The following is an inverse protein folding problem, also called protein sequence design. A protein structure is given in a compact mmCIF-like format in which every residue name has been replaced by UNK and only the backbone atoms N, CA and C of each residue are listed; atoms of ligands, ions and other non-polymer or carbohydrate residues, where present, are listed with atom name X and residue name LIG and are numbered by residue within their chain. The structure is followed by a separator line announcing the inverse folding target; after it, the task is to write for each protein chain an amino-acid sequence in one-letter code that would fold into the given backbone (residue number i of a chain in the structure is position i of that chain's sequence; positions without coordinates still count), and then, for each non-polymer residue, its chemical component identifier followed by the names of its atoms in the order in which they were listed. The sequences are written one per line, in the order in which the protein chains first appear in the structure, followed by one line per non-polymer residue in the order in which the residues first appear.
data_IF_852520476631
#
_entry.id   IF_852520476631
#
_cell.length_a   1.000
_cell.length_b   1.000
_cell.length_c   1.000
_cell.angle_alpha   90.00
_cell.angle_beta   90.00
_cell.angle_gamma   90.00
#
_symmetry.space_group_name_H-M   'P 1'
#
loop_
_entity.id
_entity.type
_entity.pdbx_description
1 polymer ?
#
# COMPACT_ATOMS: atom_id res chain seq x y z
N UNK A 1 -39.54 16.75 26.52
CA UNK A 1 -38.42 16.11 25.62
C UNK A 1 -37.30 16.47 25.73
N UNK A 2 -36.04 15.72 26.27
CA UNK A 2 -34.92 16.24 25.82
C UNK A 2 -34.24 16.38 24.09
N UNK A 3 -33.94 17.01 23.50
CA UNK A 3 -33.43 16.96 22.00
C UNK A 3 -32.00 15.98 22.66
N UNK A 4 -32.75 14.42 21.21
CA UNK A 4 -32.01 13.55 21.37
C UNK A 4 -30.75 14.44 20.57
N UNK A 5 -29.77 14.50 21.33
CA UNK A 5 -28.81 14.76 20.67
C UNK A 5 -27.88 13.78 18.92
N UNK A 6 -28.48 13.90 18.12
CA UNK A 6 -27.86 13.21 16.50
C UNK A 6 -26.58 13.82 15.97
N UNK A 7 -25.66 14.27 16.93
CA UNK A 7 -24.64 14.99 16.65
C UNK A 7 -23.72 13.65 16.28
N UNK A 8 -23.40 13.59 15.29
CA UNK A 8 -22.06 12.70 14.78
C UNK A 8 -20.89 12.59 15.07
N UNK A 9 -20.68 14.16 15.66
CA UNK A 9 -19.70 13.46 16.75
C UNK A 9 -19.35 13.45 18.22
N UNK A 10 -20.29 12.43 18.41
CA UNK A 10 -20.68 12.09 19.96
C UNK A 10 -20.66 10.79 19.84
N UNK A 11 -20.82 10.57 18.40
CA UNK A 11 -21.01 8.18 18.33
C UNK A 11 -19.27 8.07 18.68
N UNK A 12 -19.59 7.25 18.88
CA UNK A 12 -18.20 6.04 19.26
C UNK A 12 -17.71 5.89 17.80
N UNK A 13 -16.01 5.62 18.02
CA UNK A 13 -14.69 5.88 16.74
C UNK A 13 -15.10 4.20 16.17
N UNK A 14 -15.55 2.91 16.90
CA UNK A 14 -16.22 2.15 16.13
C UNK A 14 -17.52 2.19 14.89
N UNK A 15 -17.97 3.03 15.60
CA UNK A 15 -19.20 3.38 14.69
C UNK A 15 -18.82 4.08 13.91
N UNK A 16 -18.37 5.11 13.57
CA UNK A 16 -17.45 5.74 13.15
C UNK A 16 -16.75 5.24 11.79
N UNK A 17 -15.92 4.14 12.30
CA UNK A 17 -15.01 3.14 11.17
C UNK A 17 -15.97 2.55 10.66
N UNK A 18 -17.52 1.66 10.69
CA UNK A 18 -18.52 1.12 10.22
C UNK A 18 -18.83 2.27 9.14
N UNK A 19 -19.44 3.17 9.56
CA UNK A 19 -19.72 4.31 8.65
C UNK A 19 -19.18 4.57 7.45
N UNK A 20 -17.98 4.98 7.75
CA UNK A 20 -16.66 5.04 6.48
C UNK A 20 -16.68 3.85 5.97
N UNK A 21 -16.49 3.00 6.90
CA UNK A 21 -16.76 1.65 5.83
C UNK A 21 -17.55 1.61 4.17
N UNK A 22 -18.87 1.93 4.87
CA UNK A 22 -19.70 1.77 4.16
C UNK A 22 -19.99 2.81 2.99
N UNK A 23 -19.73 3.75 3.74
CA UNK A 23 -19.96 5.20 2.54
C UNK A 23 -18.57 5.17 1.28
N UNK A 24 -17.46 4.36 1.56
CA UNK A 24 -16.37 4.58 0.85
C UNK A 24 -16.16 3.23 -0.39
N UNK A 25 -17.48 2.54 -0.44
CA UNK A 25 -17.81 1.73 -1.24
C UNK A 25 -18.70 2.54 -2.46
N UNK A 26 -19.13 3.42 -2.27
CA UNK A 26 -20.23 4.50 -3.13
C UNK A 26 -19.48 5.34 -3.80
N UNK A 27 -18.51 6.40 -3.11
CA UNK A 27 -18.07 7.63 -3.24
C UNK A 27 -16.86 8.09 -2.57
N UNK A 28 -15.64 7.98 -2.76
CA UNK A 28 -14.56 8.37 -2.32
C UNK A 28 -15.08 9.87 -1.94
N UNK A 29 -15.68 10.78 -2.64
CA UNK A 29 -16.13 12.00 -2.15
C UNK A 29 -17.12 11.95 -1.20
N UNK A 30 -18.34 11.25 -1.06
CA UNK A 30 -19.12 11.19 0.01
C UNK A 30 -18.38 10.44 1.54
N UNK A 31 -17.13 9.93 1.38
CA UNK A 31 -16.38 9.19 2.21
C UNK A 31 -15.69 10.35 3.06
N UNK A 32 -15.10 11.13 2.00
CA UNK A 32 -13.63 12.15 2.25
C UNK A 32 -15.05 13.40 3.15
N UNK A 33 -16.63 13.95 2.64
CA UNK A 33 -17.01 14.66 3.51
C UNK A 33 -17.75 14.43 4.81
N UNK A 34 -17.88 13.09 4.51
CA UNK A 34 -18.40 12.23 6.06
C UNK A 34 -17.00 12.38 7.19
N UNK A 35 -15.90 12.41 6.70
CA UNK A 35 -14.66 12.03 7.42
C UNK A 35 -14.44 13.72 7.93
N UNK A 36 -14.64 14.82 7.08
CA UNK A 36 -14.43 16.47 7.34
C UNK A 36 -15.51 16.64 8.11
N UNK A 37 -16.37 16.01 8.09
CA UNK A 37 -17.34 16.84 8.56
C UNK A 37 -17.52 16.27 10.37
N UNK A 38 -17.61 14.95 10.63
CA UNK A 38 -16.66 14.12 11.76
C UNK A 38 -15.65 14.91 11.94
N UNK A 39 -14.43 15.06 11.65
CA UNK A 39 -13.32 15.34 11.80
C UNK A 39 -13.75 16.78 12.78
N UNK A 40 -14.19 17.62 12.42
CA UNK A 40 -14.42 19.43 12.69
C UNK A 40 -14.52 19.32 13.68
N UNK A 41 -15.50 18.31 14.67
CA UNK A 41 -15.79 17.88 15.90
C UNK A 41 -15.18 17.40 16.82
N UNK A 42 -14.12 16.89 16.12
CA UNK A 42 -13.33 15.97 17.08
C UNK A 42 -11.76 16.79 17.45
N UNK A 43 -11.10 16.38 18.18
CA UNK A 43 -9.69 16.33 18.77
C UNK A 43 -8.87 15.84 17.76
N UNK A 44 -7.40 16.16 17.34
CA UNK A 44 -6.44 15.65 16.67
C UNK A 44 -6.26 14.12 16.87
N UNK A 45 -6.10 13.97 18.35
CA UNK A 45 -6.26 12.59 19.02
C UNK A 45 -6.91 11.93 18.84
N UNK A 46 -8.45 12.08 18.66
CA UNK A 46 -9.71 10.97 18.55
C UNK A 46 -9.36 10.84 16.57
N UNK A 47 -8.93 12.06 15.79
CA UNK A 47 -8.47 11.52 14.53
C UNK A 47 -7.86 10.46 13.80
N UNK A 48 -6.35 11.21 14.84
CA UNK A 48 -5.27 10.08 14.70
C UNK A 48 -5.99 8.78 15.05
N UNK A 49 -6.32 8.94 16.28
CA UNK A 49 -6.79 7.02 16.73
C UNK A 49 -7.98 6.51 15.43
N UNK A 50 -8.91 7.33 14.97
CA UNK A 50 -9.89 7.15 14.15
C UNK A 50 -8.83 6.44 12.99
N UNK A 51 -7.69 6.92 12.87
CA UNK A 51 -7.02 7.00 11.01
C UNK A 51 -6.26 5.82 11.70
N UNK A 52 -5.63 5.27 13.17
CA UNK A 52 -4.78 3.59 13.52
C UNK A 52 -5.94 2.67 13.55
N UNK A 53 -7.23 2.99 13.68
CA UNK A 53 -7.88 1.79 13.13
C UNK A 53 -8.46 1.66 12.44
N UNK A 54 -8.47 2.63 11.35
CA UNK A 54 -9.13 2.43 9.66
C UNK A 54 -7.90 1.91 8.94
N UNK A 55 -7.69 0.89 8.76
CA UNK A 55 -7.04 0.32 7.86
C UNK A 55 -6.72 1.14 6.47
N UNK A 56 -6.23 2.38 6.12
CA UNK A 56 -5.91 2.94 5.54
C UNK A 56 -5.51 2.41 3.90
N UNK A 57 -4.67 1.13 3.98
CA UNK A 57 -4.41 0.29 3.13
C UNK A 57 -5.57 -0.33 2.19
N UNK A 58 -6.85 -0.60 2.89
CA UNK A 58 -7.73 -0.69 2.89
C UNK A 58 -8.66 -0.33 1.64
N UNK A 59 -8.23 0.86 1.35
CA UNK A 59 -8.88 2.27 0.35
C UNK A 59 -7.66 2.76 -0.75
N UNK A 60 -7.10 2.20 -0.83
CA UNK A 60 -6.05 2.33 -1.92
C UNK A 60 -6.61 2.42 -3.07
N UNK A 61 -7.31 1.21 -3.53
CA UNK A 61 -7.86 0.86 -4.27
C UNK A 61 -9.43 2.23 -4.95
N UNK A 62 -9.50 2.70 -4.05
CA UNK A 62 -11.09 3.82 -3.96
C UNK A 62 -10.85 4.90 -4.21
N UNK A 63 -9.58 5.00 -5.25
CA UNK A 63 -8.90 6.59 -6.15
C UNK A 63 -10.28 7.06 -6.57
N UNK A 64 -10.80 6.14 -7.70
CA UNK A 64 -11.67 6.19 -8.72
C UNK A 64 -12.73 5.46 -8.71
N UNK A 65 -13.51 5.39 -7.37
CA UNK A 65 -14.31 4.14 -7.56
C UNK A 65 -15.70 5.06 -7.97
N UNK A 66 -16.01 6.49 -8.01
CA UNK A 66 -17.21 7.30 -8.29
C UNK A 66 -16.43 7.86 -9.70
N UNK A 67 -15.97 7.45 -10.08
CA UNK A 67 -15.15 8.43 -11.27
C UNK A 67 -14.00 9.22 -10.70
N UNK A 68 -13.64 10.19 -12.13
CA UNK A 68 -12.57 10.78 -11.71
C UNK A 68 -12.72 11.95 -10.97
N UNK A 69 -13.76 12.23 -10.44
CA UNK A 69 -14.30 13.43 -9.35
C UNK A 69 -13.80 12.99 -7.79
N UNK A 70 -13.43 11.70 -7.78
CA UNK A 70 -13.21 11.26 -6.37
C UNK A 70 -11.94 11.13 -5.83
N UNK A 71 -10.92 11.48 -7.69
CA UNK A 71 -8.77 11.48 -7.10
C UNK A 71 -8.78 12.65 -6.08
N UNK A 72 -9.45 13.81 -6.71
CA UNK A 72 -8.82 15.10 -5.79
C UNK A 72 -8.92 14.83 -4.25
N UNK A 73 -10.44 13.98 -3.86
CA UNK A 73 -10.43 13.67 -2.02
C UNK A 73 -10.12 12.97 -1.94
N UNK A 74 -9.48 11.94 -2.98
CA UNK A 74 -8.61 10.94 -2.54
C UNK A 74 -7.11 11.64 -2.30
N UNK A 75 -6.69 12.28 -3.12
CA UNK A 75 -5.13 12.59 -3.17
C UNK A 75 -5.38 13.71 -1.52
N UNK A 76 -6.51 14.55 -1.59
CA UNK A 76 -6.72 15.27 -0.16
C UNK A 76 -6.26 14.87 0.62
N UNK A 77 -7.31 13.96 1.29
CA UNK A 77 -7.38 12.78 2.10
C UNK A 77 -5.85 12.03 2.84
N UNK A 78 -5.63 11.36 1.93
CA UNK A 78 -4.16 11.08 1.97
C UNK A 78 -3.14 11.96 2.18
N UNK A 79 -3.25 13.36 1.90
CA UNK A 79 -2.30 14.49 2.30
C UNK A 79 -2.39 15.00 3.95
N UNK A 80 -3.85 14.75 4.05
CA UNK A 80 -4.49 15.42 5.69
C UNK A 80 -3.58 14.06 6.24
N UNK A 81 -3.60 12.76 5.95
CA UNK A 81 -3.53 11.93 6.74
C UNK A 81 -1.83 11.92 6.91
N UNK A 82 -0.83 12.28 6.05
CA UNK A 82 0.34 12.08 5.66
C UNK A 82 0.51 13.68 6.84
N UNK A 83 0.02 14.68 6.92
CA UNK A 83 0.27 15.61 8.09
C UNK A 83 -0.05 14.56 9.11
N UNK A 84 -0.61 14.13 9.38
CA UNK A 84 -0.99 13.68 10.58
C UNK A 84 -0.21 12.64 11.32
N UNK A 85 0.76 12.02 10.52
CA UNK A 85 1.72 11.21 10.45
C UNK A 85 1.37 9.51 10.39
N UNK A 86 0.21 9.71 9.51
CA UNK A 86 -0.48 8.43 10.01
C UNK A 86 0.90 7.35 8.70
N UNK A 87 1.54 6.41 9.32
CA UNK A 87 2.32 5.50 8.62
C UNK A 87 1.82 4.93 7.24
N UNK A 88 0.87 4.63 6.79
CA UNK A 88 0.16 3.89 5.86
C UNK A 88 -0.27 4.97 4.91
N UNK A 89 -0.36 6.28 4.99
CA UNK A 89 -0.42 7.33 4.70
C UNK A 89 0.58 7.83 3.46
N UNK A 90 1.69 7.84 4.53
CA UNK A 90 3.41 8.21 4.58
C UNK A 90 4.05 7.28 3.20
N UNK A 91 3.25 5.74 3.36
CA UNK A 91 3.70 4.44 2.56
C UNK A 91 2.78 5.19 1.58
N UNK A 92 1.62 5.04 1.59
CA UNK A 92 1.27 5.56 0.10
C UNK A 92 1.67 6.76 -0.64
N UNK A 93 1.67 7.75 0.10
CA UNK A 93 2.30 8.79 -0.84
C UNK A 93 3.93 8.69 -1.34
N UNK A 94 4.96 8.09 -0.37
CA UNK A 94 6.37 7.87 -1.03
C UNK A 94 6.24 6.93 -2.30
N UNK A 95 5.41 5.49 -2.17
CA UNK A 95 5.43 4.43 -3.33
C UNK A 95 5.00 4.97 -4.66
N UNK A 96 3.65 6.13 -4.44
CA UNK A 96 2.89 6.97 -5.16
C UNK A 96 4.47 7.61 -6.00
N UNK A 97 4.97 8.67 -4.91
CA UNK A 97 5.95 9.25 -5.96
C UNK A 97 6.88 8.76 -6.26
N UNK A 98 7.37 7.68 -6.40
CA UNK A 98 8.43 6.68 -6.68
C UNK A 98 7.84 5.97 -8.22
N UNK A 99 6.50 5.74 -8.03
CA UNK A 99 6.31 5.02 -9.31
C UNK A 99 5.69 6.00 -10.52
N UNK A 100 4.99 7.16 -9.86
CA UNK A 100 5.29 8.27 -10.75
C UNK A 100 6.56 9.19 -11.24
N UNK A 101 7.60 8.68 -10.54
CA UNK A 101 8.73 9.56 -10.69
C UNK A 101 8.44 11.13 -10.40
N UNK A 102 8.00 11.62 -9.50
CA UNK A 102 7.67 12.78 -9.04
C UNK A 102 8.48 13.22 -7.74
N UNK A 103 8.82 14.21 -7.93
CA UNK A 103 9.92 15.12 -6.83
C UNK A 103 11.43 14.69 -6.32
N UNK A 104 11.83 14.24 -5.44
CA UNK A 104 12.68 13.62 -5.25
C UNK A 104 13.14 12.23 -5.00
N UNK A 105 13.27 11.24 -5.29
CA UNK A 105 13.21 9.55 -6.07
C UNK A 105 14.16 9.25 -4.40
N UNK A 106 15.19 10.01 -4.74
CA UNK A 106 15.95 8.79 -3.38
C UNK A 106 15.39 9.83 -1.82
N UNK A 107 15.14 10.85 -2.18
CA UNK A 107 14.64 11.74 -0.63
C UNK A 107 13.18 9.91 -0.21
N UNK A 108 12.51 9.92 -0.70
CA UNK A 108 11.43 8.98 -1.12
C UNK A 108 12.47 7.34 -0.64
N UNK A 109 12.65 7.54 -0.99
CA UNK A 109 13.68 5.32 -0.58
C UNK A 109 14.47 5.93 0.96
N UNK A 110 14.45 7.01 1.14
CA UNK A 110 15.26 7.64 2.69
C UNK A 110 14.15 7.57 2.86
N UNK A 111 13.13 8.04 3.41
CA UNK A 111 12.05 7.96 4.14
C UNK A 111 11.27 6.58 4.17
N UNK A 112 11.62 5.80 3.51
CA UNK A 112 10.30 4.44 3.44
C UNK A 112 11.95 3.94 3.99
N UNK A 113 13.69 3.77 3.76
CA UNK A 113 14.21 3.37 4.23
C UNK A 113 14.25 3.74 6.08
N UNK A 114 14.46 4.86 6.71
CA UNK A 114 13.90 5.44 8.10
C UNK A 114 13.06 4.62 8.47
N UNK A 115 11.14 4.41 7.35
CA UNK A 115 10.62 3.60 8.15
C UNK A 115 10.92 2.30 8.43
N UNK A 116 11.36 1.62 7.50
CA UNK A 116 11.87 0.13 7.48
C UNK A 116 12.44 -0.16 8.96
N UNK A 117 13.58 0.83 8.79
CA UNK A 117 14.21 0.33 10.37
C UNK A 117 13.38 0.60 11.21
N UNK A 118 12.40 0.99 11.41
CA UNK A 118 11.35 0.79 12.64
C UNK A 118 10.69 -0.58 12.84
N UNK A 119 10.93 -1.76 11.92
CA UNK A 119 10.63 -2.72 12.02
C UNK A 119 9.03 -2.77 11.48
N UNK A 120 8.53 -1.54 10.49
CA UNK A 120 7.00 -1.91 9.98
C UNK A 120 7.80 -2.78 8.48
N UNK A 121 6.94 -4.08 8.70
CA UNK A 121 7.47 -4.77 7.97
C UNK A 121 6.38 -4.70 6.02
N UNK A 122 5.76 -3.73 6.36
CA UNK A 122 4.91 -3.55 4.75
C UNK A 122 6.18 -2.28 4.28
N UNK A 123 6.72 -1.47 4.90
CA UNK A 123 8.31 -0.22 4.49
C UNK A 123 8.98 -1.21 3.92
N UNK A 124 9.22 -2.41 4.39
CA UNK A 124 10.79 -3.72 4.07
C UNK A 124 10.53 -3.89 2.97
N UNK A 125 8.77 -4.46 2.82
CA UNK A 125 8.42 -5.13 1.77
C UNK A 125 8.96 -4.34 0.26
N UNK A 126 8.02 -2.76 0.72
CA UNK A 126 7.89 -1.47 -0.83
C UNK A 126 9.16 -0.87 -0.77
N UNK A 127 9.97 -1.22 0.28
CA UNK A 127 11.84 -0.51 -0.05
C UNK A 127 12.28 -1.18 -0.74
N UNK A 128 12.50 -2.89 -0.68
CA UNK A 128 12.73 -3.91 -1.43
C UNK A 128 12.20 -4.21 -2.94
N UNK A 129 10.82 -3.87 -2.92
CA UNK A 129 10.27 -3.75 -4.14
C UNK A 129 10.64 -2.82 -5.47
N UNK A 130 10.51 -1.31 -4.45
CA UNK A 130 10.55 -0.50 -5.39
C UNK A 130 11.91 -0.33 -5.48
N UNK A 131 13.16 -0.22 -4.76
CA UNK A 131 14.41 -0.26 -5.11
C UNK A 131 14.73 -0.86 -5.96
N UNK A 132 13.94 -2.43 -6.09
CA UNK A 132 14.71 -3.34 -7.64
C UNK A 132 13.81 -2.63 -8.88
N UNK A 133 13.12 -2.07 -8.85
CA UNK A 133 12.29 -1.84 -9.71
C UNK A 133 12.36 -0.22 -10.15
N UNK A 134 12.83 0.29 -9.57
CA UNK A 134 13.37 1.85 -10.11
C UNK A 134 14.54 2.33 -9.36
N UNK A 135 15.58 1.81 -8.56
CA UNK A 135 16.75 2.21 -8.42
C UNK A 135 17.90 1.64 -9.22
N UNK A 136 18.22 2.03 -10.33
CA UNK A 136 19.10 1.70 -11.26
C UNK A 136 20.50 1.22 -11.17
N UNK A 137 21.09 1.84 -9.58
CA UNK A 137 22.50 1.08 -9.17
C UNK A 137 22.54 0.42 -7.94
N UNK A 138 22.12 -0.79 -8.03
CA UNK A 138 22.14 -2.08 -7.41
C UNK A 138 23.13 -3.09 -7.33
N UNK A 139 24.02 -3.30 -6.80
CA UNK A 139 24.82 -4.73 -7.32
C UNK A 139 23.70 -5.60 -6.45
N UNK A 140 23.96 -6.84 -7.63
CA UNK A 140 23.30 -8.22 -7.18
C UNK A 140 23.75 -8.59 -5.53
N UNK A 141 24.78 -8.27 -5.05
CA UNK A 141 24.99 -8.81 -3.54
C UNK A 141 24.19 -7.89 -2.59
N UNK A 142 23.77 -6.58 -2.83
CA UNK A 142 23.09 -5.55 -2.02
C UNK A 142 21.90 -6.38 -2.47
N UNK A 143 21.03 -7.04 -3.27
CA UNK A 143 19.90 -7.19 -3.42
C UNK A 143 19.51 -8.71 -2.44
N UNK A 144 20.34 -9.43 -2.96
CA UNK A 144 20.47 -10.38 -2.13
C UNK A 144 20.40 -10.28 -0.55
N UNK A 145 21.14 -9.59 -0.01
CA UNK A 145 21.21 -9.08 1.03
C UNK A 145 20.40 -9.18 2.21
N UNK A 146 19.36 -7.44 1.20
CA UNK A 146 18.22 -7.20 1.81
C UNK A 146 17.08 -8.11 1.50
N UNK A 147 16.79 -9.43 0.84
CA UNK A 147 16.00 -10.28 0.69
C UNK A 147 16.48 -11.33 1.77
N UNK A 148 17.32 -11.30 2.04
CA UNK A 148 17.64 -12.44 3.62
C UNK A 148 16.97 -11.32 4.83
N UNK A 149 17.25 -10.39 4.37
CA UNK A 149 16.92 -9.41 5.83
C UNK A 149 15.29 -9.95 5.72
N UNK A 150 15.07 -9.76 4.80
CA UNK A 150 12.93 -9.38 4.04
C UNK A 150 12.34 -10.71 4.99
N UNK A 151 13.71 -12.32 4.10
CA UNK A 151 12.86 -13.19 4.44
C UNK A 151 13.06 -13.56 6.27
N UNK A 152 13.89 -13.13 6.68
CA UNK A 152 14.48 -13.29 8.39
C UNK A 152 13.02 -12.60 8.85
N UNK A 153 12.52 -11.43 8.92
CA UNK A 153 11.96 -10.39 9.11
C UNK A 153 10.55 -11.35 9.55
N UNK A 154 10.19 -11.04 11.25
CA UNK A 154 9.38 -11.99 12.20
C UNK A 154 8.16 -12.07 11.53
N UNK A 155 7.36 -11.44 10.83
CA UNK A 155 6.29 -11.29 10.38
C UNK A 155 6.34 -11.71 8.45
N UNK A 156 7.29 -12.17 7.93
CA UNK A 156 7.47 -11.96 6.53
C UNK A 156 6.52 -13.45 6.03
N UNK A 157 5.95 -14.16 6.94
CA UNK A 157 5.46 -15.65 5.99
C UNK A 157 3.58 -15.35 6.28
N UNK A 158 4.20 -14.81 7.38
CA UNK A 158 1.83 -14.43 7.28
C UNK A 158 1.40 -12.66 6.59
N UNK A 159 2.42 -11.99 6.18
CA UNK A 159 2.26 -10.46 5.84
C UNK A 159 2.96 -10.21 4.57
N UNK A 160 3.80 -11.41 4.10
CA UNK A 160 4.28 -10.86 2.50
C UNK A 160 3.24 -10.79 1.44
N UNK A 161 2.09 -11.75 1.47
CA UNK A 161 1.04 -11.55 0.28
C UNK A 161 0.15 -10.28 0.44
N UNK A 162 -0.52 -10.17 1.40
CA UNK A 162 -0.53 -8.56 2.05
C UNK A 162 0.09 -7.39 1.73
N UNK A 163 0.68 -7.29 1.97
CA UNK A 163 2.30 -5.88 1.73
C UNK A 163 2.49 -6.01 -0.07
N UNK A 164 2.53 -7.06 -0.44
CA UNK A 164 2.61 -7.27 -1.88
C UNK A 164 1.19 -6.54 -2.77
N UNK A 165 0.43 -7.04 -2.77
CA UNK A 165 -1.47 -7.03 -2.45
C UNK A 165 -1.39 -5.32 -2.54
N UNK A 166 -1.39 -4.82 -1.75
CA UNK A 166 -0.85 -3.58 -0.78
C UNK A 166 -0.30 -2.40 -2.11
N UNK A 167 1.21 -3.16 -2.08
CA UNK A 167 1.88 -2.18 -3.16
C UNK A 167 1.24 -2.28 -4.69
N UNK A 168 0.62 -3.60 -5.88
CA UNK A 168 0.08 -4.06 -6.17
C UNK A 168 -1.10 -2.81 -6.39
N UNK A 169 -1.52 -2.78 -5.55
CA UNK A 169 -2.80 -2.39 -5.82
C UNK A 169 -2.57 -0.46 -5.69
N UNK A 170 -1.55 -0.01 -5.39
CA UNK A 170 -0.80 1.31 -5.40
C UNK A 170 -0.40 1.98 -7.12
N UNK A 171 0.31 0.62 -7.23
CA UNK A 171 1.07 0.82 -9.05
C UNK A 171 -0.04 0.32 -9.94
N UNK A 172 -1.20 -0.48 -10.17
CA UNK A 172 -2.32 -0.27 -10.68
C UNK A 172 -3.25 0.96 -10.80
N UNK A 173 -3.04 1.63 -9.38
CA UNK A 173 -4.17 2.75 -9.27
C UNK A 173 -3.23 4.02 -10.35
N UNK A 174 -1.87 3.77 -10.28
CA UNK A 174 -1.13 5.18 -10.99
C UNK A 174 -1.40 4.23 -12.17
N UNK A 175 -0.99 3.39 -13.03
CA UNK A 175 -1.00 2.83 -14.40
C UNK A 175 -2.69 2.85 -14.62
N UNK A 176 -3.67 2.67 -13.94
CA UNK A 176 -5.41 3.39 -14.57
C UNK A 176 -5.61 4.49 -14.79
N UNK A 177 -4.90 5.76 -13.84
CA UNK A 177 -4.43 6.95 -14.08
C UNK A 177 -3.98 7.56 -15.40
N UNK A 178 -3.48 6.41 -15.94
CA UNK A 178 -2.13 6.70 -17.21
C UNK A 178 -1.14 8.17 -16.09
N UNK A 179 -0.46 7.83 -14.82
CA UNK A 179 0.44 8.22 -14.34
C UNK A 179 1.63 7.47 -14.01
N UNK A 180 1.38 6.43 -14.68
CA UNK A 180 3.04 5.70 -14.46
C UNK A 180 2.83 4.53 -15.76
N UNK A 181 4.21 4.26 -16.39
CA UNK A 181 3.98 3.15 -16.92
C UNK A 181 3.58 1.82 -16.84
N UNK A 182 3.40 0.90 -17.93
CA UNK A 182 2.90 -0.32 -17.31
C UNK A 182 4.45 -1.48 -17.59
N UNK A 183 4.73 -1.87 -16.48
CA UNK A 183 5.68 -3.10 -16.74
C UNK A 183 5.64 -3.88 -17.14
N UNK A 184 6.17 -4.44 -18.19
CA UNK A 184 6.75 -5.72 -18.59
C UNK A 184 7.86 -6.00 -18.33
N UNK A 185 7.60 -6.57 -16.74
CA UNK A 185 8.86 -7.38 -16.15
C UNK A 185 8.47 -9.10 -16.31
N UNK A 186 9.90 -9.44 -16.94
CA UNK A 186 9.47 -11.28 -16.59
C UNK A 186 10.36 -11.73 -16.03
N UNK A 187 10.38 -11.44 -14.42
CA UNK A 187 11.67 -12.20 -13.47
C UNK A 187 11.48 -13.25 -14.12
N UNK A 188 12.53 -14.42 -14.21
CA UNK A 188 12.33 -15.70 -13.74
C UNK A 188 13.55 -16.41 -12.61
N UNK A 189 13.72 -17.51 -12.64
CA UNK A 189 14.20 -17.92 -11.60
C UNK A 189 15.52 -18.74 -11.95
N UNK A 190 16.48 -18.21 -11.87
CA UNK A 190 17.81 -18.66 -12.99
C UNK A 190 18.37 -20.64 -12.52
N UNK A 191 17.76 -21.06 -11.54
CA UNK A 191 18.01 -22.18 -11.08
C UNK A 191 16.39 -23.28 -11.13
N UNK A 192 15.43 -22.75 -11.86
CA UNK A 192 14.26 -23.35 -11.58
C UNK A 192 13.26 -22.48 -12.84
N UNK A 193 12.80 -23.63 -13.94
CA UNK A 193 11.95 -23.44 -14.78
C UNK A 193 10.41 -22.83 -14.30
N UNK A 194 10.02 -21.68 -13.72
CA UNK A 194 8.77 -21.02 -13.25
C UNK A 194 7.91 -20.96 -13.71
N UNK A 195 7.11 -21.18 -14.42
CA UNK A 195 6.10 -20.32 -15.43
C UNK A 195 5.47 -19.39 -14.18
N UNK A 196 5.58 -18.19 -14.52
CA UNK A 196 5.17 -17.41 -13.72
C UNK A 196 3.63 -16.99 -13.16
N UNK A 197 3.03 -18.07 -14.09
CA UNK A 197 1.53 -17.57 -13.54
C UNK A 197 0.88 -17.92 -12.34
N UNK A 198 1.02 -18.70 -11.89
CA UNK A 198 0.64 -19.71 -10.40
C UNK A 198 0.63 -19.35 -8.99
N UNK A 199 1.09 -17.67 -8.54
CA UNK A 199 2.02 -17.90 -7.15
C UNK A 199 0.99 -17.18 -6.61
N UNK A 200 -0.25 -15.96 -7.33
CA UNK A 200 -1.00 -15.48 -6.10
C UNK A 200 -2.47 -16.55 -5.70
N UNK A 201 -2.34 -17.39 -7.05
CA UNK A 201 -4.05 -18.26 -6.38
C UNK A 201 -3.90 -19.43 -5.86
N UNK A 202 -2.74 -19.31 -5.01
CA UNK A 202 -1.97 -20.81 -3.83
C UNK A 202 -1.80 -21.40 -4.24
N UNK A 203 -0.25 -20.93 -3.35
CA UNK A 203 1.09 -22.39 -3.35
C UNK A 203 0.38 -23.31 -2.43
N UNK A 204 -0.08 -24.25 -3.00
CA UNK A 204 -0.43 -25.63 -2.60
C UNK A 204 0.70 -27.02 -3.02
N UNK A 205 1.33 -26.38 -4.53
CA UNK A 205 2.14 -27.56 -5.06
C UNK A 205 3.13 -27.85 -5.05
N UNK A 206 4.64 -26.68 -5.01
CA UNK A 206 5.75 -27.43 -4.83
C UNK A 206 6.34 -26.92 -3.78
N UNK A 207 7.08 -27.37 -2.76
CA UNK A 207 7.39 -27.89 -1.64
C UNK A 207 9.19 -27.24 -1.79
N UNK A 208 9.58 -27.57 -3.22
CA UNK A 208 11.21 -26.79 -3.21
C UNK A 208 11.37 -25.25 -3.93
N UNK A 209 9.90 -24.73 -3.91
CA UNK A 209 10.02 -23.51 -4.44
C UNK A 209 9.64 -22.44 -3.57
N UNK A 210 9.28 -22.64 -2.40
CA UNK A 210 9.36 -21.80 -1.20
C UNK A 210 10.78 -21.56 -0.31
N UNK A 211 12.25 -22.63 -0.84
CA UNK A 211 13.14 -22.30 -0.25
C UNK A 211 14.12 -21.24 -1.43
N UNK A 212 13.94 -21.35 -2.19
CA UNK A 212 14.75 -21.04 -3.40
C UNK A 212 14.69 -19.09 -3.61
N UNK A 213 15.78 -18.60 -2.75
CA UNK A 213 16.07 -17.12 -2.67
C UNK A 213 15.47 -16.29 -4.13
N UNK A 214 16.04 -17.16 -5.62
CA UNK A 214 15.65 -16.30 -7.15
C UNK A 214 13.98 -16.87 -7.25
N UNK A 215 13.60 -17.71 -6.92
CA UNK A 215 11.83 -17.41 -7.34
C UNK A 215 11.33 -16.47 -5.99
N UNK A 216 11.83 -16.67 -5.10
CA UNK A 216 11.21 -15.24 -4.43
C UNK A 216 11.37 -13.64 -4.76
N UNK A 217 12.35 -13.31 -5.52
CA UNK A 217 12.83 -12.59 -6.15
C UNK A 217 11.98 -12.39 -7.15
N UNK A 218 11.56 -13.93 -7.78
CA UNK A 218 10.94 -13.49 -9.27
C UNK A 218 9.54 -13.00 -9.06
N UNK A 219 9.07 -13.78 -7.92
CA UNK A 219 7.66 -13.75 -7.11
C UNK A 219 7.31 -11.80 -6.82
N UNK A 220 8.23 -11.95 -5.94
CA UNK A 220 8.37 -10.40 -5.72
C UNK A 220 8.25 -9.60 -6.53
N UNK A 221 9.12 -9.10 -7.85
CA UNK A 221 9.08 -8.52 -9.01
C UNK A 221 7.83 -8.38 -10.16
N UNK A 222 6.99 -9.71 -10.13
CA UNK A 222 6.55 -10.33 -11.26
C UNK A 222 4.58 -9.77 -10.13
N UNK A 223 4.79 -9.34 -9.81
CA UNK A 223 3.28 -9.09 -8.96
C UNK A 223 2.89 -7.96 -9.25
N UNK A 224 3.30 -7.11 -10.07
CA UNK A 224 3.13 -5.59 -10.93
C UNK A 224 2.88 -6.51 -12.23
N UNK A 225 3.02 -7.93 -12.76
CA UNK A 225 2.62 -8.21 -14.14
C UNK A 225 1.13 -8.42 -14.44
N UNK A 226 0.84 -8.03 -15.57
CA UNK A 226 -0.81 -8.00 -16.04
C UNK A 226 -0.88 -9.68 -15.92
N UNK A 227 -1.41 -9.92 -14.94
CA UNK A 227 -2.01 -11.53 -14.75
C UNK A 227 -3.41 -10.43 -15.74
N UNK A 228 -3.85 -10.71 -17.28
CA UNK A 228 -4.55 -11.45 -18.08
C UNK A 228 -5.98 -11.80 -17.34
N UNK A 229 -6.79 -11.30 -16.63
CA UNK A 229 -7.93 -11.95 -16.35
C UNK A 229 -8.74 -12.77 -18.22
#
# INVERSE_FOLDING_TARGET
MKPVNNNVGTLPIDMIVTLLKLVVVESFQDFFNFFIAWARTQRRSAIVALLEYFPLRDIYQYRQIGGPSDSPYFDRFFRISEQLRINDAIFYGRCRDIVCGAGNIERHFTVLGEMAETGHFLYVVGLFVLRNLYKNQRSSVSTVDDLKALRSHPHYRMSIVRALKDLRSIYWTMVVCNRAPELYIQATCCLHSLDSKGVLDGCNGCGMVQECLFCDIATLLNVFTNIST
#
